data_IF_257758804373
#
_entry.id   IF_257758804373
#
_cell.length_a   1.000
_cell.length_b   1.000
_cell.length_c   1.000
_cell.angle_alpha   90.00
_cell.angle_beta   90.00
_cell.angle_gamma   90.00
#
_symmetry.space_group_name_H-M   'P 1'
#
loop_
_entity.id
_entity.type
_entity.pdbx_description
1 polymer ?
#
# COMPACT_ATOMS: atom_id res chain seq x y z
N UNK A 1 13.57 -8.65 -18.80
CA UNK A 1 12.69 -7.91 -19.28
C UNK A 1 11.88 -7.14 -18.92
N UNK A 2 11.79 -5.75 -19.56
CA UNK A 2 11.20 -4.16 -19.26
C UNK A 2 10.12 -4.86 -18.89
N UNK A 3 9.71 -4.55 -17.73
CA UNK A 3 7.82 -4.91 -16.96
C UNK A 3 6.85 -4.15 -18.12
N UNK A 4 5.86 -4.61 -18.39
CA UNK A 4 5.45 -4.32 -19.53
C UNK A 4 3.92 -3.78 -18.75
N UNK A 5 4.02 -2.42 -18.73
CA UNK A 5 3.03 -1.63 -17.69
C UNK A 5 1.29 -2.11 -18.91
N UNK A 6 0.24 -1.89 -18.36
CA UNK A 6 -1.32 -2.22 -18.85
C UNK A 6 -1.75 -0.77 -19.39
N UNK A 7 -1.28 0.39 -18.82
CA UNK A 7 -1.98 1.49 -18.41
C UNK A 7 -0.66 2.47 -18.26
N UNK A 8 -1.26 3.82 -18.52
CA UNK A 8 -0.23 4.95 -18.71
C UNK A 8 -0.22 5.55 -17.26
N UNK A 9 -1.17 5.42 -16.59
CA UNK A 9 -1.41 5.46 -15.10
C UNK A 9 -0.30 4.57 -13.85
N UNK A 10 -0.17 2.98 -14.63
CA UNK A 10 1.12 2.53 -13.71
C UNK A 10 2.58 2.94 -14.31
N UNK A 11 2.70 3.65 -15.45
CA UNK A 11 4.13 4.23 -16.14
C UNK A 11 4.17 5.50 -15.20
N UNK A 12 3.10 6.14 -14.64
CA UNK A 12 3.25 7.67 -14.25
C UNK A 12 3.84 6.97 -12.62
N UNK A 13 3.10 6.40 -11.85
CA UNK A 13 3.51 5.72 -10.70
C UNK A 13 4.71 5.37 -10.58
N UNK A 14 4.76 4.25 -11.61
CA UNK A 14 6.19 3.74 -11.62
C UNK A 14 7.36 4.57 -11.55
N UNK A 15 7.39 5.73 -12.08
CA UNK A 15 8.66 6.72 -12.72
C UNK A 15 8.38 7.85 -11.97
N UNK A 16 8.93 8.68 -12.30
CA UNK A 16 9.69 9.95 -11.71
C UNK A 16 8.64 10.74 -11.03
N UNK A 17 7.24 10.95 -11.23
CA UNK A 17 6.54 11.90 -10.31
C UNK A 17 6.21 11.03 -8.70
N UNK A 18 6.28 9.30 -9.28
CA UNK A 18 5.83 8.26 -7.88
C UNK A 18 7.00 8.36 -6.78
N UNK A 19 8.22 9.01 -7.71
CA UNK A 19 9.34 8.65 -7.09
C UNK A 19 9.71 10.01 -6.10
N UNK A 20 9.38 11.21 -6.80
CA UNK A 20 8.96 12.29 -5.61
C UNK A 20 7.71 12.34 -4.42
N UNK A 21 6.69 11.76 -5.26
CA UNK A 21 5.63 11.22 -4.15
C UNK A 21 6.23 10.61 -3.08
N UNK A 22 6.70 9.96 -3.21
CA UNK A 22 7.43 8.82 -2.17
C UNK A 22 7.99 9.73 -1.01
N UNK A 23 8.93 10.59 -1.44
CA UNK A 23 9.72 11.86 -0.79
C UNK A 23 8.60 12.24 0.24
N UNK A 24 7.32 13.36 -0.70
CA UNK A 24 6.83 14.25 0.10
C UNK A 24 5.91 13.51 1.02
N UNK A 25 5.61 12.21 1.03
CA UNK A 25 4.91 11.34 2.21
C UNK A 25 5.48 10.24 3.11
N UNK A 26 6.86 10.80 3.21
CA UNK A 26 7.34 9.93 4.18
C UNK A 26 8.02 11.05 5.20
N UNK A 27 6.97 11.10 5.77
CA UNK A 27 6.99 12.52 7.32
C UNK A 27 6.07 11.83 8.63
N UNK A 28 7.08 11.82 9.66
CA UNK A 28 6.10 11.50 11.31
C UNK A 28 5.01 12.06 11.32
N UNK A 29 4.38 13.47 10.59
CA UNK A 29 3.01 14.11 10.65
C UNK A 29 2.02 13.34 9.82
N UNK A 30 2.37 12.62 8.73
CA UNK A 30 1.40 11.64 7.92
C UNK A 30 1.24 10.25 8.82
N UNK A 31 2.43 9.86 9.13
CA UNK A 31 2.11 8.78 9.76
C UNK A 31 0.90 8.67 11.26
N UNK A 32 1.34 10.19 12.03
CA UNK A 32 0.35 10.35 13.15
C UNK A 32 -1.24 10.68 12.27
N UNK A 33 -1.25 11.37 11.36
CA UNK A 33 -2.42 11.77 11.34
C UNK A 33 -3.16 10.09 10.60
N UNK A 34 -2.40 9.06 10.14
CA UNK A 34 -3.11 7.66 9.36
C UNK A 34 -2.98 6.98 10.44
N UNK A 35 -2.54 7.45 12.03
CA UNK A 35 -2.38 6.02 13.12
C UNK A 35 -4.21 6.96 13.62
N UNK A 36 -4.01 8.06 13.51
CA UNK A 36 -5.64 8.96 14.09
C UNK A 36 -6.86 7.98 13.41
N UNK A 37 -6.50 8.18 12.18
CA UNK A 37 -7.49 8.01 11.23
C UNK A 37 -7.85 6.16 10.82
N UNK A 38 -6.68 5.30 11.43
CA UNK A 38 -7.10 3.83 11.05
C UNK A 38 -8.09 3.60 12.60
N UNK A 39 -7.04 4.32 13.74
CA UNK A 39 -7.72 3.70 14.60
C UNK A 39 -9.10 4.25 14.75
N UNK A 40 -9.72 5.19 14.31
CA UNK A 40 -11.28 5.49 14.06
C UNK A 40 -11.99 4.26 13.06
N UNK A 41 -11.17 4.30 12.31
CA UNK A 41 -11.57 3.18 11.15
C UNK A 41 -11.58 1.96 11.80
N UNK A 42 -10.89 1.65 12.47
CA UNK A 42 -10.42 0.18 13.13
C UNK A 42 -11.55 -0.53 14.24
N UNK A 43 -11.81 0.47 15.04
CA UNK A 43 -12.14 0.85 16.29
C UNK A 43 -13.37 -0.59 16.59
N UNK A 44 -14.33 -0.64 15.74
CA UNK A 44 -15.38 -1.59 15.72
C UNK A 44 -14.95 -2.83 15.05
N UNK A 45 -13.76 -2.92 14.33
CA UNK A 45 -13.51 -4.32 13.38
C UNK A 45 -13.31 -5.42 14.54
N UNK A 46 -13.79 -6.57 14.02
CA UNK A 46 -13.04 -7.83 14.83
C UNK A 46 -12.27 -7.93 15.30
N UNK A 47 -11.37 -8.52 15.58
CA UNK A 47 -10.08 -9.27 15.80
C UNK A 47 -9.11 -9.62 14.09
N UNK A 48 -8.34 -8.61 13.87
CA UNK A 48 -7.10 -9.01 12.87
C UNK A 48 -6.29 -9.94 13.05
N UNK A 49 -5.81 -10.94 11.99
CA UNK A 49 -4.74 -11.34 11.96
C UNK A 49 -3.81 -11.23 10.64
N UNK A 50 -4.40 -10.54 9.62
CA UNK A 50 -3.82 -10.68 8.20
C UNK A 50 -4.37 -8.50 7.71
N UNK A 51 -3.52 -8.61 6.69
CA UNK A 51 -3.94 -7.34 6.18
C UNK A 51 -2.98 -7.06 5.33
N UNK A 52 -3.56 -6.57 3.92
CA UNK A 52 -3.03 -6.31 2.97
C UNK A 52 -3.38 -4.72 2.51
N UNK A 53 -2.22 -3.93 1.58
CA UNK A 53 -2.55 -2.76 1.36
C UNK A 53 -2.12 -2.56 0.02
N UNK A 54 -2.87 -2.23 -0.77
CA UNK A 54 -3.01 -2.05 -2.50
C UNK A 54 -2.69 -0.63 -2.77
N UNK A 55 -1.41 -0.60 -3.33
CA UNK A 55 -0.85 0.73 -3.51
C UNK A 55 -0.11 1.47 -2.18
N UNK A 56 0.94 0.38 -1.49
CA UNK A 56 1.14 1.04 0.02
C UNK A 56 1.95 2.09 -0.10
N UNK A 57 2.59 2.37 -1.02
CA UNK A 57 3.54 3.52 -1.11
C UNK A 57 5.10 3.03 -0.16
N UNK A 58 5.11 4.35 0.76
CA UNK A 58 6.47 4.14 1.93
C UNK A 58 6.09 3.31 3.07
N UNK A 59 4.28 3.11 2.93
CA UNK A 59 3.91 1.88 3.90
C UNK A 59 3.31 2.51 5.31
N UNK A 60 2.97 3.96 5.23
CA UNK A 60 2.65 4.92 6.56
C UNK A 60 1.65 4.18 6.91
N UNK A 61 0.38 3.58 6.20
CA UNK A 61 -0.94 2.80 7.01
C UNK A 61 -0.54 2.13 7.48
N UNK A 62 0.71 1.06 6.79
CA UNK A 62 0.72 -0.37 7.34
C UNK A 62 1.43 -0.25 8.77
N UNK A 63 2.57 0.76 8.82
CA UNK A 63 3.28 0.77 10.01
C UNK A 63 2.12 1.15 10.94
N UNK A 64 1.09 2.12 10.66
CA UNK A 64 0.48 2.74 11.55
C UNK A 64 -0.42 1.18 11.67
N UNK A 65 -1.25 1.10 11.23
CA UNK A 65 -1.97 -0.39 11.49
C UNK A 65 -0.74 -1.24 12.46
N UNK A 66 -0.18 -1.35 12.27
CA UNK A 66 1.46 -2.85 13.23
C UNK A 66 1.69 -2.21 14.21
N UNK A 67 1.26 -0.81 14.63
CA UNK A 67 1.60 -0.42 16.44
C UNK A 67 0.00 -0.21 16.79
N UNK A 68 -1.21 -0.16 16.13
CA UNK A 68 -2.70 -0.63 16.97
C UNK A 68 -2.60 -1.93 16.79
N UNK A 69 -2.34 -2.79 15.79
CA UNK A 69 -2.74 -4.20 16.44
C UNK A 69 -0.79 -4.76 16.12
N UNK A 70 -0.68 -4.99 17.69
CA UNK A 70 0.92 -5.87 17.62
C UNK A 70 0.61 -7.36 16.67
N UNK A 71 1.42 -7.64 16.48
CA UNK A 71 1.84 -9.04 15.60
C UNK A 71 0.67 -9.18 14.57
N UNK A 72 -0.05 -8.29 13.91
CA UNK A 72 -0.94 -8.56 12.45
C UNK A 72 0.39 -8.83 11.58
N UNK A 73 -0.06 -9.26 10.85
CA UNK A 73 0.72 -10.25 9.35
C UNK A 73 0.46 -9.03 8.24
N UNK A 74 1.24 -7.88 7.98
CA UNK A 74 0.90 -7.33 6.58
C UNK A 74 1.81 -7.80 5.19
N UNK A 75 0.95 -7.45 4.49
CA UNK A 75 1.34 -7.55 2.93
C UNK A 75 1.54 -6.05 2.25
N UNK A 76 2.33 -5.51 1.43
CA UNK A 76 1.97 -4.16 0.95
C UNK A 76 1.83 -5.38 -0.72
N UNK A 77 1.07 -4.13 -1.33
CA UNK A 77 1.49 -4.13 -3.44
C UNK A 77 2.22 -3.10 -3.42
N UNK A 78 3.26 -2.51 -4.01
CA UNK A 78 3.36 -1.03 -4.41
C UNK A 78 4.18 -1.43 -5.96
N UNK A 79 3.86 -0.97 -6.95
CA UNK A 79 4.26 -0.64 -8.22
C UNK A 79 5.95 0.48 -8.56
N UNK A 80 6.23 1.35 -7.69
CA UNK A 80 7.17 2.40 -7.37
C UNK A 80 8.19 1.74 -6.58
N UNK A 81 9.12 1.34 -7.71
CA UNK A 81 10.98 1.01 -6.95
C UNK A 81 11.47 1.60 -5.44
N UNK A 82 11.45 2.92 -5.68
CA UNK A 82 11.89 3.85 -4.67
C UNK A 82 10.89 3.32 -3.29
N UNK A 83 9.96 3.39 -3.14
CA UNK A 83 8.65 3.09 -2.65
C UNK A 83 8.79 1.62 -2.02
N UNK A 84 9.13 0.73 -2.88
CA UNK A 84 9.51 -0.85 -2.20
C UNK A 84 10.81 -1.31 -1.66
N UNK A 85 12.04 -0.04 -1.60
CA UNK A 85 13.03 -0.12 -1.03
C UNK A 85 12.59 0.28 0.28
N UNK A 86 11.55 1.45 0.38
CA UNK A 86 11.35 1.90 1.72
C UNK A 86 10.59 0.62 2.45
N UNK A 87 9.02 -0.08 2.01
CA UNK A 87 8.44 -0.70 2.21
C UNK A 87 9.71 -2.38 2.58
N UNK A 88 10.53 -2.66 2.27
CA UNK A 88 11.30 -3.81 2.57
C UNK A 88 12.26 -3.01 4.09
N UNK A 89 12.22 -1.80 4.38
CA UNK A 89 12.87 -1.71 5.87
C UNK A 89 11.86 -2.10 6.86
N UNK A 90 10.51 -2.22 6.57
CA UNK A 90 9.62 -2.27 7.49
C UNK A 90 9.61 -3.83 7.99
N UNK A 91 9.84 -4.34 9.35
CA UNK A 91 9.57 -5.21 9.52
C UNK A 91 8.59 -6.28 9.34
N UNK A 92 8.87 -7.55 9.11
CA UNK A 92 7.47 -8.40 8.81
C UNK A 92 6.63 -7.92 7.97
N UNK A 93 6.84 -7.42 6.58
CA UNK A 93 6.24 -6.91 6.09
C UNK A 93 6.23 -6.98 4.35
N UNK A 94 5.00 -8.51 3.93
CA UNK A 94 5.44 -8.99 2.59
C UNK A 94 5.45 -8.32 1.38
N UNK A 95 6.56 -7.87 0.94
CA UNK A 95 6.46 -7.28 -0.21
C UNK A 95 5.91 -7.56 -1.51
N UNK A 96 5.18 -6.96 -2.08
CA UNK A 96 5.12 -7.46 -3.55
C UNK A 96 5.45 -6.08 -4.66
N UNK A 97 6.35 -6.54 -5.33
CA UNK A 97 6.77 -5.00 -6.67
C UNK A 97 5.55 -5.57 -7.70
N UNK A 98 4.39 -4.86 -7.67
CA UNK A 98 3.82 -4.90 -8.76
C UNK A 98 2.73 -4.22 -9.09
N UNK A 99 1.73 -4.52 -9.98
CA UNK A 99 0.70 -3.68 -10.32
C UNK A 99 -0.88 -4.19 -9.27
N UNK A 100 -1.48 -3.32 -8.64
CA UNK A 100 -2.81 -4.04 -8.41
C UNK A 100 -3.71 -4.66 -9.45
N UNK A 101 -3.23 -3.91 -10.83
CA UNK A 101 -4.21 -4.67 -12.04
C UNK A 101 -3.79 -5.95 -12.41
N UNK A 102 -2.54 -7.03 -11.87
CA UNK A 102 -2.16 -8.39 -11.74
C UNK A 102 -3.36 -8.98 -11.03
N UNK A 103 -3.93 -9.73 -11.63
CA UNK A 103 -4.98 -10.34 -10.88
C UNK A 103 -4.37 -12.00 -10.66
N UNK A 104 -3.23 -11.78 -9.46
CA UNK A 104 -2.47 -13.16 -9.41
C UNK A 104 -3.09 -13.50 -7.98
N UNK A 105 -3.57 -14.64 -7.61
CA UNK A 105 -3.54 -15.15 -6.36
C UNK A 105 -2.70 -14.68 -4.90
N UNK A 106 -3.10 -13.52 -4.64
CA UNK A 106 -2.60 -12.90 -3.54
C UNK A 106 -2.64 -13.61 -2.17
N UNK A 107 -3.67 -14.55 -2.32
CA UNK A 107 -4.36 -14.84 -0.88
C UNK A 107 -5.49 -14.26 -0.11
N UNK A 108 -5.90 -14.69 1.49
CA UNK A 108 -7.22 -14.55 1.89
C UNK A 108 -6.31 -13.66 3.14
N UNK A 109 -7.26 -12.35 3.48
CA UNK A 109 -6.63 -11.34 4.18
C UNK A 109 -7.80 -10.89 4.87
N UNK A 110 -7.92 -10.29 6.01
CA UNK A 110 -8.86 -10.19 7.21
C UNK A 110 -9.33 -8.71 6.80
N UNK A 111 -8.38 -7.96 6.18
CA UNK A 111 -8.83 -6.65 5.77
C UNK A 111 -7.45 -6.27 4.09
N UNK A 112 -8.63 -6.09 3.43
CA UNK A 112 -7.95 -5.01 2.85
C UNK A 112 -8.21 -3.49 2.97
N UNK A 113 -7.05 -2.73 2.22
CA UNK A 113 -6.92 -1.59 2.46
C UNK A 113 -6.40 -0.77 0.82
N UNK A 114 -7.31 -0.01 0.18
CA UNK A 114 -7.06 0.97 -0.67
C UNK A 114 -7.87 2.54 -0.52
N UNK A 115 -6.12 3.01 -0.21
CA UNK A 115 -6.47 4.20 0.33
C UNK A 115 -5.65 4.97 -0.60
N UNK A 116 -6.64 5.93 -1.83
CA UNK A 116 -6.13 7.91 -2.49
C UNK A 116 -5.70 6.11 -3.97
N UNK A 117 -6.02 5.40 -3.91
CA UNK A 117 -5.93 4.36 -5.22
C UNK A 117 -6.71 4.51 -6.07
N UNK A 118 -7.34 4.04 -6.24
CA UNK A 118 -8.66 3.92 -7.21
C UNK A 118 -8.86 4.94 -8.19
N UNK A 119 -8.67 6.04 -7.58
CA UNK A 119 -8.79 7.62 -8.28
C UNK A 119 -7.86 7.35 -9.20
N UNK A 120 -7.19 6.90 -9.25
CA UNK A 120 -5.72 6.99 -10.26
C UNK A 120 -5.57 5.63 -11.34
N UNK A 121 -6.74 4.82 -10.99
CA UNK A 121 -6.97 3.49 -12.24
C UNK A 121 -8.13 3.63 -13.19
N UNK A 122 -7.66 3.84 -13.99
CA UNK A 122 -8.52 3.95 -15.36
C UNK A 122 -9.86 3.34 -15.32
N UNK A 123 -11.16 3.66 -15.37
CA UNK A 123 -12.87 3.52 -15.54
C UNK A 123 -12.46 1.70 -16.08
N UNK A 124 -11.90 1.58 -16.89
CA UNK A 124 -11.97 0.71 -17.61
C UNK A 124 -11.32 -0.80 -16.99
N UNK A 125 -10.73 -0.73 -16.49
CA UNK A 125 -9.87 -1.81 -15.22
C UNK A 125 -10.35 -2.02 -13.91
N UNK A 126 -11.63 -0.84 -13.22
CA UNK A 126 -12.16 -0.99 -12.33
C UNK A 126 -13.47 -2.03 -12.92
N UNK A 127 -13.75 -2.73 -11.80
CA UNK A 127 -14.94 -3.72 -11.20
C UNK A 127 -16.73 -3.14 -11.44
#
# INVERSE_FOLDING_TARGET
>A
MAKKFQSEQEVFWAGSFGDEYTIRNDTKELLLSRKTLLNRALKSSRKLESIIEFGANVGLNLIAVKDLIPGVAATAIEINSSAISKLKMIDDVKVIHGSILERNKIGIYDLAMVIGVLIHIAPKYLP
#
